data_IF_371130526114
#
_entry.id   IF_371130526114
#
_cell.length_a   1.000
_cell.length_b   1.000
_cell.length_c   1.000
_cell.angle_alpha   90.00
_cell.angle_beta   90.00
_cell.angle_gamma   90.00
#
_symmetry.space_group_name_H-M   'P 1'
#
loop_
_entity.id
_entity.type
_entity.pdbx_description
1 polymer ?
#
# COMPACT_ATOMS: atom_id res chain seq x y z
N UNK A 1 2.35 22.31 7.95
CA UNK A 1 3.72 23.14 8.61
C UNK A 1 4.59 21.94 7.55
N UNK A 2 5.68 22.59 6.99
CA UNK A 2 6.46 21.41 5.58
C UNK A 2 7.81 21.31 6.84
N UNK A 3 7.76 19.88 6.67
CA UNK A 3 9.45 20.19 7.51
C UNK A 3 10.15 19.78 6.48
N UNK A 4 11.45 19.64 6.67
CA UNK A 4 12.29 19.17 6.06
C UNK A 4 12.81 17.75 6.29
N UNK A 5 13.42 16.75 6.11
CA UNK A 5 13.68 15.44 6.35
C UNK A 5 14.90 14.73 5.49
N UNK A 6 16.30 14.85 6.15
CA UNK A 6 17.54 14.80 4.97
C UNK A 6 17.60 13.16 5.81
N UNK A 7 17.73 12.63 5.11
CA UNK A 7 18.40 11.01 5.26
C UNK A 7 19.77 10.43 4.05
N UNK A 8 20.50 9.66 4.62
CA UNK A 8 21.59 9.32 4.17
C UNK A 8 21.51 8.06 2.75
N UNK A 9 21.54 8.21 2.20
CA UNK A 9 21.07 6.84 0.82
C UNK A 9 22.31 6.56 0.09
N UNK A 10 22.88 5.21 -0.24
CA UNK A 10 23.64 4.92 -0.99
C UNK A 10 23.39 5.42 -2.42
N UNK A 11 24.64 5.80 -3.26
CA UNK A 11 24.44 5.61 -4.48
C UNK A 11 23.31 4.86 -5.44
N UNK A 12 23.33 3.58 -4.65
CA UNK A 12 22.59 2.56 -5.39
C UNK A 12 21.02 2.88 -5.41
N UNK A 13 20.73 3.73 -3.97
CA UNK A 13 19.54 3.58 -3.28
C UNK A 13 18.77 4.91 -4.26
N UNK A 14 19.68 5.63 -4.06
CA UNK A 14 19.26 7.06 -5.37
C UNK A 14 19.08 7.24 -6.45
N UNK A 15 20.26 6.42 -7.19
CA UNK A 15 19.50 5.52 -8.71
C UNK A 15 18.68 4.95 -9.13
N UNK A 16 18.00 3.92 -7.86
CA UNK A 16 16.45 3.25 -8.16
C UNK A 16 15.18 4.84 -7.96
N UNK A 17 16.00 4.87 -6.64
CA UNK A 17 14.77 6.58 -6.77
C UNK A 17 14.18 7.06 -7.79
N UNK A 18 15.32 7.90 -8.73
CA UNK A 18 15.58 8.08 -9.45
C UNK A 18 15.02 7.90 -10.90
N UNK A 19 15.45 6.58 -10.84
CA UNK A 19 14.47 5.81 -11.88
C UNK A 19 13.04 5.62 -11.77
N UNK A 20 12.76 5.39 -10.99
CA UNK A 20 10.88 5.03 -10.00
C UNK A 20 10.15 6.59 -10.42
N UNK A 21 11.30 7.69 -9.45
CA UNK A 21 10.81 8.90 -10.38
C UNK A 21 10.48 9.24 -11.93
N UNK A 22 11.37 9.04 -12.21
CA UNK A 22 11.48 9.50 -13.74
C UNK A 22 10.11 8.45 -15.02
N UNK A 23 10.14 7.41 -13.85
CA UNK A 23 9.04 6.19 -14.58
C UNK A 23 7.52 6.63 -14.53
N UNK A 24 7.47 7.57 -13.25
CA UNK A 24 6.16 7.88 -12.71
C UNK A 24 5.79 9.35 -13.08
N UNK A 25 7.16 10.41 -13.89
CA UNK A 25 6.84 11.21 -14.26
C UNK A 25 7.03 12.58 -12.82
N UNK A 26 7.19 12.38 -12.32
CA UNK A 26 7.72 13.22 -10.92
C UNK A 26 9.15 13.26 -10.30
N UNK A 27 9.19 14.32 -10.01
CA UNK A 27 10.99 14.73 -9.00
C UNK A 27 10.99 13.96 -8.39
N UNK A 28 12.02 13.43 -7.94
CA UNK A 28 12.39 12.73 -7.01
C UNK A 28 11.96 12.83 -5.30
N UNK A 29 11.68 14.27 -4.93
CA UNK A 29 10.81 14.80 -4.01
C UNK A 29 9.30 14.47 -4.02
N UNK A 30 8.87 15.00 -4.83
CA UNK A 30 7.57 14.15 -5.02
C UNK A 30 7.32 13.27 -4.85
N UNK A 31 7.69 12.19 -5.50
CA UNK A 31 7.96 10.75 -5.74
C UNK A 31 7.87 10.15 -4.07
N UNK A 32 9.09 10.39 -3.50
CA UNK A 32 9.39 10.05 -2.49
C UNK A 32 8.49 10.82 -1.38
N UNK A 33 8.05 11.70 -1.01
CA UNK A 33 6.65 12.42 -0.23
C UNK A 33 5.51 11.73 -1.18
N UNK A 34 4.87 11.28 -2.20
CA UNK A 34 3.96 9.94 -2.22
C UNK A 34 4.06 8.41 -1.37
N UNK A 35 5.29 8.05 -2.06
CA UNK A 35 5.75 6.72 -1.41
C UNK A 35 5.41 7.03 0.45
N UNK A 36 6.08 8.21 0.81
CA UNK A 36 5.86 8.00 2.25
C UNK A 36 4.58 8.58 3.28
N UNK A 37 3.34 8.54 1.82
CA UNK A 37 2.34 9.15 2.51
C UNK A 37 1.26 7.50 2.20
N UNK A 38 1.88 6.73 1.02
CA UNK A 38 0.90 5.74 1.15
C UNK A 38 1.85 4.50 2.47
N UNK A 39 3.06 4.81 2.37
CA UNK A 39 3.23 3.44 3.50
C UNK A 39 3.32 4.40 4.91
N UNK A 40 2.97 5.35 4.66
CA UNK A 40 3.05 5.71 6.66
C UNK A 40 1.05 5.86 6.77
N UNK A 41 0.46 5.13 5.81
CA UNK A 41 -0.69 5.74 5.55
C UNK A 41 -1.33 4.61 6.99
N UNK A 42 -1.63 4.99 7.97
CA UNK A 42 -2.20 4.41 9.43
C UNK A 42 -3.80 3.51 9.31
N UNK A 43 -4.59 3.94 8.12
CA UNK A 43 -5.71 2.58 8.03
C UNK A 43 -5.70 1.71 7.81
N UNK A 44 -6.06 0.49 7.94
CA UNK A 44 -6.27 -0.72 8.21
C UNK A 44 -6.28 -1.41 6.55
N UNK A 45 -5.88 -1.64 5.79
CA UNK A 45 -5.45 -2.56 4.58
C UNK A 45 -7.25 -2.33 4.00
N UNK A 46 -7.91 -2.96 4.31
CA UNK A 46 -9.39 -3.12 4.33
C UNK A 46 -10.04 -1.68 3.92
N UNK A 47 -9.58 -0.72 4.60
CA UNK A 47 -10.04 0.77 4.22
C UNK A 47 -9.82 1.10 3.15
N UNK A 48 -8.25 0.90 3.17
CA UNK A 48 -7.63 1.02 2.01
C UNK A 48 -8.03 0.90 0.72
N UNK A 49 -8.02 -0.70 0.68
CA UNK A 49 -8.79 -1.09 -0.65
C UNK A 49 -10.00 -1.53 -0.67
N UNK A 50 -10.93 -1.01 0.22
CA UNK A 50 -12.37 -0.98 0.07
C UNK A 50 -13.31 -0.36 -1.24
N UNK A 51 -12.43 0.39 -1.55
CA UNK A 51 -12.98 0.72 -3.09
C UNK A 51 -12.89 -0.05 -3.95
N UNK A 52 -11.65 -0.99 -4.03
CA UNK A 52 -11.22 -1.89 -5.41
C UNK A 52 -11.88 -3.07 -5.08
N UNK A 53 -13.24 -2.82 -6.15
CA UNK A 53 -13.52 -4.07 -6.83
C UNK A 53 -12.64 -5.56 -6.88
N UNK A 54 -11.99 -6.32 -5.73
CA UNK A 54 -11.16 -7.59 -6.22
C UNK A 54 -10.94 -8.44 -5.28
N UNK A 55 -10.53 -9.39 -5.09
CA UNK A 55 -10.01 -10.51 -4.19
C UNK A 55 -8.55 -10.47 -4.09
N UNK A 56 -8.30 -10.52 -2.81
CA UNK A 56 -6.75 -10.48 -2.71
C UNK A 56 -6.43 -11.94 -1.96
N UNK A 57 -5.91 -12.71 -3.47
CA UNK A 57 -5.80 -14.17 -2.92
C UNK A 57 -4.20 -14.25 -2.15
N UNK A 58 -4.29 -14.27 -0.74
CA UNK A 58 -3.15 -14.58 0.01
C UNK A 58 -2.54 -16.11 -0.19
N UNK A 59 -1.56 -16.27 -0.71
CA UNK A 59 -0.79 -17.69 -0.27
C UNK A 59 -1.04 -18.42 0.80
N UNK A 60 -1.46 -19.24 1.32
CA UNK A 60 -1.37 -20.07 2.74
C UNK A 60 -2.48 -19.34 3.75
N UNK A 61 -3.37 -18.48 3.56
CA UNK A 61 -4.25 -18.25 3.89
C UNK A 61 -5.37 -20.03 3.92
N UNK A 62 -5.47 -20.71 5.46
CA UNK A 62 -6.38 -21.69 5.18
C UNK A 62 -7.19 -20.86 5.17
N UNK A 63 -8.48 -21.51 4.47
CA UNK A 63 -10.16 -20.64 4.67
C UNK A 63 -10.47 -21.53 6.34
N UNK A 64 -10.22 -20.64 6.78
CA UNK A 64 -11.37 -20.86 8.15
C UNK A 64 -12.49 -21.29 8.37
N UNK A 65 -13.01 -22.34 8.56
CA UNK A 65 -14.29 -22.80 8.80
C UNK A 65 -15.62 -21.74 9.19
N UNK A 66 -15.16 -20.69 10.09
CA UNK A 66 -15.83 -19.88 10.75
C UNK A 66 -16.04 -18.80 9.48
N UNK A 67 -15.17 -18.44 8.32
CA UNK A 67 -15.62 -17.66 7.48
C UNK A 67 -16.68 -18.29 6.62
N UNK A 68 -17.17 -19.63 6.51
CA UNK A 68 -17.74 -20.07 5.65
C UNK A 68 -19.57 -19.99 6.50
N UNK A 69 -19.02 -20.66 7.95
CA UNK A 69 -20.68 -20.12 8.38
C UNK A 69 -20.80 -18.63 8.64
N UNK A 70 -20.32 -17.55 8.55
CA UNK A 70 -20.53 -16.74 8.59
C UNK A 70 -21.08 -15.94 7.22
N UNK A 71 -20.92 -16.33 5.92
CA UNK A 71 -21.24 -16.24 4.81
C UNK A 71 -22.37 -16.81 5.13
N UNK A 72 -22.75 -18.28 5.25
CA UNK A 72 -23.68 -18.62 5.43
C UNK A 72 -25.20 -18.26 5.91
N UNK A 73 -24.72 -17.44 7.24
CA UNK A 73 -25.92 -16.56 8.08
C UNK A 73 -25.68 -15.52 7.81
N UNK A 74 -25.33 -14.55 7.21
CA UNK A 74 -25.12 -13.23 6.78
C UNK A 74 -25.90 -12.91 5.57
N UNK A 75 -26.37 -14.32 4.65
CA UNK A 75 -27.40 -14.24 3.52
C UNK A 75 -28.63 -13.43 4.00
N UNK A 76 -28.59 -12.65 4.20
CA UNK A 76 -30.06 -11.63 3.67
C UNK A 76 -30.77 -11.62 2.20
N UNK A 77 -31.85 -12.35 3.01
CA UNK A 77 -33.34 -11.94 1.94
C UNK A 77 -33.59 -10.34 1.43
#
# INVERSE_FOLDING_TARGET
MDTTFTFRMSTRQRAKLRRRAKLSGESEAEFLRDVLERELDDRPMGERIGHLAGTVSLKGVRLDPWRAQIKERNWRE
#
